data_IF_552845799708
#
_entry.id   IF_552845799708
#
_cell.length_a   1.000
_cell.length_b   1.000
_cell.length_c   1.000
_cell.angle_alpha   90.00
_cell.angle_beta   90.00
_cell.angle_gamma   90.00
#
_symmetry.space_group_name_H-M   'P 1'
#
loop_
_entity.id
_entity.type
_entity.pdbx_description
1 polymer ?
#
# COMPACT_ATOMS: atom_id res chain seq x y z
N UNK A 1 -0.27 -8.01 18.10
CA UNK A 1 -0.46 -7.43 17.43
C UNK A 1 -1.77 -7.33 16.11
N UNK A 2 -2.32 -6.12 15.82
CA UNK A 2 -3.19 -6.44 14.87
C UNK A 2 -2.91 -5.94 13.23
N UNK A 3 -3.17 -6.66 12.50
CA UNK A 3 -2.99 -6.82 11.13
C UNK A 3 -4.46 -5.82 10.22
N UNK A 4 -3.75 -4.88 9.16
CA UNK A 4 -4.68 -4.18 8.83
C UNK A 4 -4.38 -4.03 7.38
N UNK A 5 -5.50 -4.28 6.50
CA UNK A 5 -5.70 -3.93 4.68
C UNK A 5 -6.07 -1.89 5.10
N UNK A 6 -4.90 -1.85 3.95
CA UNK A 6 -5.01 -0.36 3.90
C UNK A 6 -5.31 -0.20 2.08
N UNK A 7 -5.55 0.66 1.97
CA UNK A 7 -5.73 1.28 0.39
C UNK A 7 -5.42 2.73 0.26
N UNK A 8 -4.34 2.50 -0.54
CA UNK A 8 -4.00 3.90 -0.92
C UNK A 8 -4.06 4.56 -2.30
N UNK A 9 -3.78 5.57 -2.64
CA UNK A 9 -3.59 6.02 -3.92
C UNK A 9 -2.38 6.11 -4.12
N UNK A 10 -2.56 5.53 -5.73
CA UNK A 10 -0.84 5.63 -6.76
C UNK A 10 -0.68 6.85 -6.74
N UNK A 11 0.28 7.52 -5.76
CA UNK A 11 1.06 8.70 -5.48
C UNK A 11 1.78 8.83 -7.38
N UNK A 12 1.05 9.68 -8.40
CA UNK A 12 2.11 9.65 -9.66
C UNK A 12 3.97 10.12 -9.38
N UNK A 13 4.67 9.60 -8.01
CA UNK A 13 5.71 10.17 -7.79
C UNK A 13 6.45 8.35 -7.52
N UNK A 14 7.30 8.01 -8.37
CA UNK A 14 8.86 7.53 -8.36
C UNK A 14 9.31 7.69 -9.69
N UNK A 15 9.93 8.71 -9.42
CA UNK A 15 11.22 8.43 -10.44
C UNK A 15 12.37 7.88 -9.99
N UNK A 16 12.02 6.49 -10.25
CA UNK A 16 12.75 5.30 -10.88
C UNK A 16 13.08 5.95 -12.42
N UNK A 17 14.34 6.66 -12.53
CA UNK A 17 15.19 6.66 -13.75
C UNK A 17 15.07 5.11 -14.05
N UNK A 18 14.06 4.85 -15.07
CA UNK A 18 14.14 3.71 -15.70
C UNK A 18 13.88 3.58 -16.99
N UNK A 19 15.02 4.20 -17.66
CA UNK A 19 15.41 3.82 -19.29
C UNK A 19 14.36 3.67 -20.27
N UNK A 20 14.42 4.77 -20.87
CA UNK A 20 13.50 4.45 -22.42
C UNK A 20 11.98 4.30 -22.83
N UNK A 21 11.20 4.62 -22.49
CA UNK A 21 9.78 4.64 -23.19
C UNK A 21 9.19 5.74 -22.77
N UNK A 22 9.17 6.86 -22.86
CA UNK A 22 8.12 7.71 -23.28
C UNK A 22 6.88 7.46 -23.88
N UNK A 23 6.08 7.18 -22.96
CA UNK A 23 4.44 7.18 -23.60
C UNK A 23 3.64 8.56 -23.33
N UNK A 24 3.65 9.10 -24.41
CA UNK A 24 2.57 10.37 -24.42
C UNK A 24 1.48 9.65 -24.61
N UNK A 25 0.70 10.44 -24.14
CA UNK A 25 -1.07 10.18 -24.15
C UNK A 25 -1.71 11.69 -23.61
N UNK A 26 -2.12 11.88 -24.84
CA UNK A 26 -2.60 12.87 -24.81
C UNK A 26 -4.36 12.61 -23.85
N UNK A 27 -4.56 13.82 -23.58
CA UNK A 27 -6.26 14.17 -23.09
C UNK A 27 -7.16 13.44 -22.58
N UNK A 28 -6.17 12.24 -21.74
CA UNK A 28 -7.37 11.37 -20.69
C UNK A 28 -7.04 11.29 -19.34
N UNK A 29 -8.06 11.95 -18.45
CA UNK A 29 -8.07 12.21 -16.89
C UNK A 29 -6.78 10.92 -16.30
N UNK A 30 -6.26 11.43 -16.06
CA UNK A 30 -5.36 10.33 -15.28
C UNK A 30 -6.19 9.39 -14.93
N UNK A 31 -5.95 8.30 -14.86
CA UNK A 31 -6.10 6.90 -14.31
C UNK A 31 -5.98 6.62 -13.18
N UNK A 32 -6.98 6.71 -12.18
CA UNK A 32 -6.38 7.23 -10.62
C UNK A 32 -6.46 5.79 -10.24
N UNK A 33 -4.89 4.99 -9.34
CA UNK A 33 -4.37 3.55 -9.86
C UNK A 33 -4.54 3.43 -7.76
N UNK A 34 -5.45 2.80 -7.66
CA UNK A 34 -4.95 2.13 -5.92
C UNK A 34 -4.47 0.86 -6.11
N UNK A 35 -3.49 0.95 -4.71
CA UNK A 35 -2.65 -0.24 -4.50
C UNK A 35 -3.08 -0.83 -2.90
N UNK A 36 -3.52 -1.34 -2.81
CA UNK A 36 -3.43 -2.35 -1.75
C UNK A 36 -2.28 -3.18 -0.33
N UNK A 37 -1.84 -2.24 0.64
CA UNK A 37 -1.03 -3.19 1.44
C UNK A 37 -1.58 -4.02 2.53
N UNK A 38 -1.26 -4.96 2.98
CA UNK A 38 -1.66 -5.30 4.42
C UNK A 38 -0.22 -6.27 5.28
N UNK A 39 -1.03 -5.40 6.44
CA UNK A 39 0.69 -6.00 7.49
C UNK A 39 -0.22 -5.04 9.08
N UNK A 40 1.28 -5.08 9.96
CA UNK A 40 1.27 -4.72 10.96
C UNK A 40 1.72 -3.32 10.88
N UNK A 41 0.74 -2.87 11.88
CA UNK A 41 1.29 -1.33 12.05
C UNK A 41 2.39 -1.09 13.11
N UNK A 42 2.97 -0.32 12.97
CA UNK A 42 4.55 -0.22 13.83
C UNK A 42 4.01 1.17 14.73
N UNK A 43 3.81 2.16 14.13
CA UNK A 43 3.58 3.51 14.77
C UNK A 43 2.62 4.21 13.84
N UNK A 44 1.97 5.36 14.00
CA UNK A 44 0.89 6.32 13.54
C UNK A 44 1.28 7.45 14.68
N UNK A 45 1.71 8.77 13.73
CA UNK A 45 1.65 10.04 14.00
C UNK A 45 0.78 10.81 13.75
N UNK A 46 -0.02 10.45 12.92
CA UNK A 46 -0.78 11.05 11.98
C UNK A 46 -0.83 11.95 10.81
N UNK A 47 0.45 11.86 10.49
CA UNK A 47 0.69 12.23 9.31
C UNK A 47 1.11 11.31 8.27
N UNK A 48 2.14 10.32 9.33
CA UNK A 48 2.84 9.00 8.20
C UNK A 48 2.32 7.62 9.14
N UNK A 49 2.34 6.60 8.65
CA UNK A 49 1.39 5.45 8.84
C UNK A 49 2.98 4.43 8.67
N UNK A 50 3.76 4.02 9.59
CA UNK A 50 4.51 2.76 9.66
C UNK A 50 4.40 1.59 10.05
N UNK A 51 4.19 1.13 8.69
CA UNK A 51 4.17 -0.52 9.12
C UNK A 51 4.65 -1.62 8.22
N UNK A 52 4.83 -2.94 8.96
CA UNK A 52 5.47 -3.63 8.08
C UNK A 52 4.64 -4.37 7.41
N UNK A 53 4.84 -4.53 5.97
CA UNK A 53 3.77 -5.18 4.88
C UNK A 53 4.07 -6.92 5.38
N UNK A 54 3.01 -7.95 4.99
CA UNK A 54 3.04 -8.87 5.36
C UNK A 54 3.81 -9.46 3.99
N UNK A 55 4.62 -10.67 4.13
CA UNK A 55 4.66 -11.46 2.73
C UNK A 55 3.92 -11.77 1.79
N UNK A 56 3.81 -11.90 0.87
CA UNK A 56 2.70 -12.93 0.09
C UNK A 56 2.77 -14.63 0.19
N UNK A 57 1.84 -14.73 0.15
CA UNK A 57 1.60 -16.69 0.80
C UNK A 57 2.31 -17.70 -0.19
N UNK A 58 2.32 -17.21 -1.50
CA UNK A 58 2.64 -17.85 -2.59
C UNK A 58 4.28 -16.77 -2.83
N UNK A 59 4.94 -16.36 -2.08
CA UNK A 59 6.39 -15.85 -1.99
C UNK A 59 6.88 -14.88 -3.24
N UNK A 60 5.69 -14.14 -3.76
CA UNK A 60 5.38 -13.46 -4.97
C UNK A 60 6.06 -12.19 -4.58
N UNK A 61 5.73 -11.93 -3.39
CA UNK A 61 6.35 -10.39 -2.67
C UNK A 61 6.59 -10.62 -0.93
N UNK A 62 8.14 -10.28 -1.09
CA UNK A 62 8.62 -10.34 0.47
C UNK A 62 7.85 -9.41 1.21
N UNK A 63 8.23 -9.35 2.73
CA UNK A 63 8.02 -8.61 3.90
C UNK A 63 8.56 -7.48 3.28
N UNK A 64 8.21 -6.27 3.86
CA UNK A 64 8.61 -4.90 3.91
C UNK A 64 8.22 -3.75 4.50
N UNK A 65 9.21 -3.24 4.82
CA UNK A 65 8.89 -2.11 6.00
C UNK A 65 8.20 -0.80 5.24
N UNK A 66 7.06 -0.14 5.41
CA UNK A 66 6.35 0.37 4.30
C UNK A 66 5.96 2.23 5.80
N UNK A 67 5.99 3.27 4.79
CA UNK A 67 5.79 4.36 5.25
C UNK A 67 4.37 4.99 4.18
N UNK A 68 3.47 5.06 4.87
CA UNK A 68 2.40 5.23 3.81
C UNK A 68 1.90 6.80 4.56
N UNK A 69 1.80 7.94 3.50
CA UNK A 69 1.29 9.70 3.72
C UNK A 69 -0.44 9.71 4.21
N UNK A 70 -0.43 10.24 4.92
CA UNK A 70 -2.33 9.68 5.82
C UNK A 70 -3.02 10.74 4.90
N UNK A 71 -2.41 11.40 3.26
CA UNK A 71 -3.50 11.84 2.74
C UNK A 71 -3.50 10.76 1.09
N UNK A 72 -2.68 9.90 1.45
CA UNK A 72 -2.76 8.80 0.25
C UNK A 72 -3.92 7.90 0.63
N UNK A 73 -4.23 7.84 1.99
CA UNK A 73 -4.75 6.60 2.29
C UNK A 73 -6.40 6.87 2.47
N UNK A 74 -6.86 5.89 1.56
CA UNK A 74 -8.29 6.22 1.13
C UNK A 74 -9.21 5.43 1.77
N UNK A 75 -8.65 4.07 2.66
CA UNK A 75 -9.70 3.41 3.49
C UNK A 75 -8.61 2.43 4.41
N UNK A 76 -8.90 2.26 5.80
CA UNK A 76 -8.13 1.68 6.77
C UNK A 76 -8.93 0.93 6.93
N UNK A 77 -8.63 -0.73 7.48
CA UNK A 77 -9.68 -1.62 7.69
C UNK A 77 -8.80 -2.48 8.76
N UNK A 78 -9.65 -2.98 9.86
CA UNK A 78 -8.68 -3.93 11.08
C UNK A 78 -9.32 -5.52 9.97
N UNK A 79 -7.87 -6.16 10.02
CA UNK A 79 -8.27 -7.62 9.13
C UNK A 79 -8.65 -8.30 10.42
N UNK A 80 -10.19 -9.30 10.43
CA UNK A 80 -10.61 -9.78 11.46
C UNK A 80 -9.96 -11.05 11.72
N UNK A 81 -9.31 -11.47 13.18
CA UNK A 81 -8.98 -12.59 13.45
C UNK A 81 -9.85 -13.87 12.83
N UNK A 82 -9.14 -15.34 12.57
CA UNK A 82 -10.46 -16.02 12.05
C UNK A 82 -10.70 -16.91 13.10
N UNK A 83 -11.76 -17.01 13.60
CA UNK A 83 -12.38 -17.74 14.50
C UNK A 83 -11.72 -19.78 14.85
N UNK A 84 -11.37 -20.25 14.99
CA UNK A 84 -11.05 -21.39 15.03
C UNK A 84 -12.24 -22.27 15.36
N UNK A 85 -12.30 -23.07 14.32
CA UNK A 85 -13.30 -23.90 15.07
C UNK A 85 -13.23 -24.96 16.00
N UNK A 86 -13.28 -25.02 16.54
CA UNK A 86 -12.82 -26.60 17.62
C UNK A 86 -13.47 -27.93 16.67
#
# INVERSE_FOLDING_TARGET
MRTYKIAQLGGGERLQETDGRSQETDGSAQKIEYHDAIGHVISWDGETLHLMRDAAANGSRPEQEMFIDARTIVRLKPVPERKHRD
#
